data_IF_857663348346
#
_entry.id   IF_857663348346
#
_cell.length_a   1.000
_cell.length_b   1.000
_cell.length_c   1.000
_cell.angle_alpha   90.00
_cell.angle_beta   90.00
_cell.angle_gamma   90.00
#
_symmetry.space_group_name_H-M   'P 1'
#
loop_
_entity.id
_entity.type
_entity.pdbx_description
1 polymer ?
#
# COMPACT_ATOMS: atom_id res chain seq x y z
N UNK A 1 3.88 6.06 19.31
CA UNK A 1 4.09 5.00 18.70
C UNK A 1 4.83 5.41 17.25
N UNK A 2 5.81 4.87 16.89
CA UNK A 2 6.40 5.46 15.68
C UNK A 2 5.77 5.47 14.53
N UNK A 3 5.61 7.02 13.84
CA UNK A 3 4.45 7.27 12.49
C UNK A 3 4.70 6.36 11.86
N UNK A 4 3.89 5.83 11.55
CA UNK A 4 3.72 4.37 10.84
C UNK A 4 2.85 4.65 9.10
N UNK A 5 2.98 4.34 8.17
CA UNK A 5 2.38 5.03 6.85
C UNK A 5 1.09 3.50 6.75
N UNK A 6 0.12 4.60 5.86
CA UNK A 6 -0.81 3.29 5.92
C UNK A 6 -1.49 3.24 4.26
N UNK A 7 -1.15 2.23 3.51
CA UNK A 7 -1.96 1.81 2.39
C UNK A 7 -2.98 2.04 2.63
N UNK A 8 -4.17 3.08 1.53
CA UNK A 8 -5.51 3.25 1.41
C UNK A 8 -5.75 3.16 -0.20
N UNK A 9 -6.95 2.87 -0.22
CA UNK A 9 -7.43 3.30 -1.65
C UNK A 9 -9.10 4.07 -1.32
N UNK A 10 -9.06 5.19 -2.34
CA UNK A 10 -10.42 5.67 -2.42
C UNK A 10 -11.60 5.49 -2.91
N UNK A 11 -12.28 4.81 -1.78
CA UNK A 11 -13.55 4.10 -2.23
C UNK A 11 -14.76 4.99 -2.01
N UNK A 12 -14.82 6.37 -1.90
CA UNK A 12 -15.63 7.13 -1.55
C UNK A 12 -16.68 7.14 -2.80
N UNK A 13 -16.86 6.69 -3.85
CA UNK A 13 -17.65 6.80 -4.86
C UNK A 13 -17.69 8.16 -6.29
N UNK A 14 -16.33 8.64 -5.63
CA UNK A 14 -16.12 9.86 -6.70
C UNK A 14 -14.61 10.27 -6.43
N UNK A 15 -13.98 11.02 -7.09
CA UNK A 15 -12.63 12.10 -7.43
C UNK A 15 -12.49 12.54 -6.21
N UNK A 16 -11.29 12.39 -5.79
CA UNK A 16 -10.90 13.52 -4.54
C UNK A 16 -10.01 14.27 -4.96
N UNK A 17 -10.18 15.28 -4.63
CA UNK A 17 -8.93 16.71 -5.01
C UNK A 17 -8.09 16.60 -4.08
N UNK A 18 -6.11 16.36 -4.48
CA UNK A 18 -5.48 16.37 -3.70
C UNK A 18 -4.58 17.70 -3.77
N UNK A 19 -4.52 18.55 -2.36
CA UNK A 19 -3.78 19.65 -3.12
C UNK A 19 -1.98 19.85 -2.19
N UNK A 20 -1.67 21.16 -2.56
CA UNK A 20 -0.25 21.49 -2.07
C UNK A 20 -0.13 21.67 -0.17
N UNK A 21 -1.41 21.68 0.12
CA UNK A 21 -1.47 22.35 1.46
C UNK A 21 -1.91 23.89 1.69
N UNK A 22 -1.73 24.37 0.45
CA UNK A 22 -2.30 26.03 0.72
C UNK A 22 -3.79 25.76 0.40
N UNK A 23 -4.12 24.73 -0.44
CA UNK A 23 -5.51 24.29 -1.24
C UNK A 23 -5.11 24.39 -2.53
N UNK A 24 -4.30 24.57 -3.34
CA UNK A 24 -3.71 24.82 -4.33
C UNK A 24 -4.22 23.61 -5.15
N UNK A 25 -4.84 22.84 -6.04
CA UNK A 25 -4.74 21.56 -6.98
C UNK A 25 -4.10 21.13 -7.44
N UNK A 26 -3.25 19.99 -6.96
CA UNK A 26 -1.99 19.53 -7.85
C UNK A 26 -2.10 17.82 -8.10
N UNK A 27 -3.29 17.19 -7.92
CA UNK A 27 -4.08 16.25 -8.60
C UNK A 27 -5.32 15.39 -8.18
N UNK A 28 -5.89 14.32 -8.58
CA UNK A 28 -6.94 13.70 -7.91
C UNK A 28 -6.47 12.45 -7.78
N UNK A 29 -7.37 11.81 -6.74
CA UNK A 29 -7.72 10.22 -6.22
C UNK A 29 -9.12 10.06 -7.19
N UNK A 30 -8.47 9.47 -8.12
CA UNK A 30 -10.10 8.50 -9.06
C UNK A 30 -11.04 7.78 -8.07
N UNK A 31 -11.49 7.23 -7.94
CA UNK A 31 -12.13 6.15 -7.43
C UNK A 31 -11.63 4.70 -7.42
N UNK A 32 -11.93 3.94 -6.67
CA UNK A 32 -10.64 2.50 -6.36
C UNK A 32 -9.20 3.11 -6.42
N UNK A 33 -9.00 4.07 -6.66
CA UNK A 33 -7.69 4.20 -6.49
C UNK A 33 -6.62 4.28 -5.41
N UNK A 34 -5.44 3.10 -5.29
CA UNK A 34 -4.52 3.24 -4.38
C UNK A 34 -3.32 4.12 -4.40
N UNK A 35 -3.45 5.09 -2.85
CA UNK A 35 -2.32 6.06 -2.73
C UNK A 35 -2.08 5.43 -0.70
N UNK A 36 -0.96 6.08 -0.19
CA UNK A 36 -0.10 5.72 0.93
C UNK A 36 -0.39 6.95 2.00
N UNK A 37 -1.27 6.78 2.52
CA UNK A 37 -1.26 7.99 4.12
C UNK A 37 0.03 7.95 4.72
N UNK A 38 0.70 9.34 4.54
CA UNK A 38 2.28 9.09 5.08
C UNK A 38 1.89 10.28 6.87
N UNK A 39 0.84 10.69 7.18
CA UNK A 39 1.18 11.54 8.47
C UNK A 39 -0.33 12.28 8.32
N UNK A 40 -0.46 13.26 9.35
CA UNK A 40 -1.82 13.68 9.45
C UNK A 40 -1.30 14.92 10.68
N UNK A 41 -2.10 16.29 9.72
CA UNK A 41 -1.51 17.56 10.63
C UNK A 41 -2.93 18.45 10.67
N UNK A 42 -3.45 18.19 12.04
CA UNK A 42 -5.33 18.59 12.15
C UNK A 42 -5.77 17.66 11.55
N UNK A 43 -6.28 18.72 10.50
CA UNK A 43 -7.32 18.37 9.48
C UNK A 43 -6.77 17.40 7.88
N UNK A 44 -6.07 18.04 8.02
CA UNK A 44 -4.96 17.44 6.80
C UNK A 44 -4.50 16.42 6.74
N UNK A 45 -4.92 15.37 5.74
CA UNK A 45 -4.13 14.18 5.58
C UNK A 45 -3.19 13.68 4.49
N UNK A 46 -1.97 14.30 5.12
CA UNK A 46 -0.71 13.94 3.87
C UNK A 46 -0.58 12.60 3.51
N UNK A 47 -0.55 12.60 2.46
CA UNK A 47 -0.58 11.26 0.63
C UNK A 47 0.70 11.38 0.07
N UNK A 48 0.95 10.15 -0.33
CA UNK A 48 2.04 10.11 -1.28
C UNK A 48 1.23 9.40 -1.89
N UNK A 49 1.07 9.71 -3.34
CA UNK A 49 -0.27 9.50 -4.71
C UNK A 49 1.18 8.93 -6.18
N UNK A 50 0.37 8.72 -6.83
CA UNK A 50 1.08 9.27 -8.10
C UNK A 50 -0.08 9.92 -9.09
N UNK A 51 0.98 11.28 -9.24
CA UNK A 51 0.20 12.50 -10.06
C UNK A 51 0.23 12.56 -11.39
N UNK A 52 -0.56 12.96 -12.10
CA UNK A 52 -1.11 13.70 -12.91
C UNK A 52 -0.14 13.25 -14.47
N UNK A 53 1.16 13.89 -13.59
CA UNK A 53 2.13 13.22 -14.88
C UNK A 53 2.81 12.11 -14.80
N UNK A 54 2.32 11.24 -13.89
CA UNK A 54 2.86 9.83 -13.95
C UNK A 54 3.95 9.61 -13.00
N UNK A 55 4.28 10.82 -12.33
CA UNK A 55 5.37 11.27 -11.14
C UNK A 55 4.94 11.19 -9.36
N UNK A 56 5.26 10.18 -8.48
CA UNK A 56 4.90 10.45 -7.34
C UNK A 56 5.06 11.66 -6.92
N UNK A 57 3.83 12.02 -6.03
CA UNK A 57 4.21 13.43 -4.93
C UNK A 57 3.26 13.05 -4.26
N UNK A 58 3.70 14.23 -3.04
CA UNK A 58 3.18 14.32 -1.93
C UNK A 58 1.86 15.36 -1.88
N UNK A 59 0.58 15.40 -1.00
CA UNK A 59 0.04 16.36 -1.04
C UNK A 59 -0.48 15.76 0.06
N UNK A 60 -1.87 16.61 0.08
CA UNK A 60 -2.76 17.15 1.19
C UNK A 60 -4.26 16.65 0.49
N UNK A 61 -5.05 15.71 1.42
CA UNK A 61 -6.45 15.63 1.29
C UNK A 61 -6.99 16.29 2.45
N UNK A 62 -7.82 17.54 1.81
CA UNK A 62 -8.54 18.60 2.84
C UNK A 62 -10.15 18.37 2.70
N UNK A 63 -10.69 18.06 3.98
CA UNK A 63 -11.85 17.70 3.87
C UNK A 63 -12.88 16.44 3.40
N UNK A 64 -12.05 15.88 2.73
CA UNK A 64 -12.05 14.48 1.84
C UNK A 64 -12.62 13.51 3.06
N UNK A 65 -13.94 12.90 2.04
CA UNK A 65 -14.78 11.72 3.25
C UNK A 65 -13.68 10.76 3.43
N UNK A 66 -14.48 10.33 4.35
CA UNK A 66 -13.82 9.23 5.58
C UNK A 66 -13.30 7.74 4.38
N UNK A 67 -14.46 7.80 3.55
CA UNK A 67 -13.97 6.59 2.92
C UNK A 67 -13.27 6.58 1.36
N UNK A 68 -13.12 7.84 1.23
CA UNK A 68 -11.76 8.20 0.35
C UNK A 68 -10.23 7.35 1.08
N UNK A 69 -10.23 7.42 2.02
CA UNK A 69 -9.09 6.75 2.93
C UNK A 69 -9.49 5.50 3.40
N UNK A 70 -10.00 4.60 2.77
CA UNK A 70 -10.46 2.91 2.98
C UNK A 70 -8.85 2.22 3.36
N UNK A 71 -8.36 2.03 4.63
CA UNK A 71 -7.28 1.07 4.79
C UNK A 71 -7.25 0.02 3.91
N UNK A 72 -6.41 -1.18 2.75
CA UNK A 72 -6.35 -1.82 2.03
C UNK A 72 -6.78 -3.47 2.83
N UNK A 73 -6.36 -3.02 3.84
CA UNK A 73 -6.73 -4.29 5.00
C UNK A 73 -8.05 -4.58 5.11
N UNK A 74 -9.00 -3.92 5.43
CA UNK A 74 -10.54 -4.32 4.93
C UNK A 74 -11.09 -4.42 4.24
N UNK A 75 -10.46 -4.27 2.56
CA UNK A 75 -10.36 -5.34 1.36
C UNK A 75 -9.96 -6.13 0.73
N UNK A 76 -9.48 -7.40 1.09
CA UNK A 76 -8.26 -8.28 1.31
C UNK A 76 -8.53 -8.87 0.02
N UNK A 77 -7.74 -9.83 -0.86
CA UNK A 77 -7.98 -10.43 -1.73
C UNK A 77 -8.82 -12.02 -1.02
N UNK A 78 -8.20 -11.89 -0.13
CA UNK A 78 -8.46 -13.04 0.97
C UNK A 78 -8.29 -13.27 2.79
N UNK A 79 -8.16 -14.44 3.08
CA UNK A 79 -7.82 -14.61 4.26
C UNK A 79 -6.29 -16.22 3.98
N UNK A 80 -5.67 -16.18 4.77
CA UNK A 80 -4.66 -17.55 5.16
C UNK A 80 -4.35 -17.67 6.66
N UNK A 81 -4.66 -18.64 6.89
CA UNK A 81 -4.56 -18.83 8.29
C UNK A 81 -2.86 -20.00 7.99
N UNK A 82 -2.17 -19.64 8.51
CA UNK A 82 -0.81 -19.70 8.67
C UNK A 82 0.14 -19.38 10.09
N UNK A 83 0.79 -20.84 10.92
CA UNK A 83 1.08 -21.32 11.68
C UNK A 83 0.25 -20.73 13.27
N UNK A 84 -1.32 -20.92 13.38
CA UNK A 84 -2.04 -20.62 14.20
C UNK A 84 -2.52 -19.17 14.34
N UNK A 85 -2.20 -18.14 12.94
CA UNK A 85 -2.69 -17.25 13.38
C UNK A 85 -3.08 -16.73 11.38
N UNK A 86 -4.34 -16.18 11.56
CA UNK A 86 -4.76 -15.48 10.52
C UNK A 86 -3.94 -13.64 9.69
N UNK A 87 -3.90 -14.17 8.35
CA UNK A 87 -3.24 -13.43 7.44
C UNK A 87 -4.24 -12.76 6.29
N UNK A 88 -3.73 -11.31 6.16
CA UNK A 88 -4.48 -10.75 5.05
C UNK A 88 -3.95 -11.11 4.11
N UNK A 89 -4.59 -11.56 3.09
CA UNK A 89 -3.61 -11.57 1.71
C UNK A 89 -4.31 -10.87 0.57
N UNK A 90 -2.56 -10.04 -0.50
CA UNK A 90 -3.49 -9.42 -1.80
C UNK A 90 -2.42 -10.11 -2.61
N UNK A 91 -3.17 -10.25 -3.87
CA UNK A 91 -2.49 -11.05 -4.80
C UNK A 91 -1.96 -9.62 -5.41
N UNK A 92 -0.49 -10.34 -6.23
CA UNK A 92 0.83 -9.61 -6.63
C UNK A 92 0.22 -9.55 -8.14
N UNK A 93 -0.23 -8.79 -9.20
CA UNK A 93 -0.55 -8.54 -10.23
C UNK A 93 0.95 -8.84 -11.12
N UNK A 94 1.68 -8.20 -10.87
CA UNK A 94 2.67 -7.73 -11.49
C UNK A 94 3.87 -8.82 -10.68
N UNK A 95 5.36 -9.20 -10.73
CA UNK A 95 5.97 -9.52 -10.17
C UNK A 95 6.98 -8.59 -9.84
N UNK A 96 7.26 -8.02 -8.26
CA UNK A 96 7.85 -7.06 -7.43
C UNK A 96 9.16 -7.58 -6.50
N UNK A 97 9.29 -6.60 -6.41
CA UNK A 97 10.76 -6.74 -5.27
C UNK A 97 10.28 -7.11 -3.87
N UNK A 98 11.33 -7.46 -3.24
CA UNK A 98 10.70 -7.90 -1.64
C UNK A 98 12.03 -7.42 -0.83
N UNK A 99 11.51 -6.72 -0.22
CA UNK A 99 12.83 -6.01 0.76
C UNK A 99 13.29 -6.22 2.66
N UNK A 100 13.69 -6.56 2.73
CA UNK A 100 13.73 -6.38 4.56
C UNK A 100 13.45 -5.48 5.14
N UNK A 101 13.61 -5.75 6.58
CA UNK A 101 13.17 -4.32 7.11
C UNK A 101 13.87 -2.88 7.06
N UNK A 102 14.95 -2.87 6.70
CA UNK A 102 16.27 -2.39 6.39
C UNK A 102 16.19 -1.35 4.81
N UNK A 103 15.52 -1.90 3.69
CA UNK A 103 14.84 -1.19 2.64
C UNK A 103 15.84 -1.86 1.58
N UNK A 104 16.66 -3.13 1.84
CA UNK A 104 17.29 -3.42 0.75
C UNK A 104 16.78 -4.51 0.14
N UNK A 105 16.68 -4.64 -0.85
CA UNK A 105 16.03 -6.03 -1.82
C UNK A 105 16.82 -7.36 -1.57
N UNK A 106 15.62 -8.34 -0.98
CA UNK A 106 16.04 -9.57 -0.46
C UNK A 106 15.36 -10.64 -1.22
N UNK A 107 14.41 -10.09 -2.54
CA UNK A 107 14.08 -11.22 -3.23
C UNK A 107 12.85 -10.91 -4.72
N UNK A 108 12.18 -11.17 -4.73
CA UNK A 108 10.86 -10.47 -5.51
C UNK A 108 9.65 -12.09 -5.26
N UNK A 109 8.17 -11.11 -5.07
CA UNK A 109 7.39 -11.87 -5.29
C UNK A 109 6.68 -11.88 -6.98
N UNK A 110 6.64 -13.50 -7.20
CA UNK A 110 6.26 -13.45 -8.63
C UNK A 110 4.62 -13.10 -9.37
N UNK A 111 4.45 -12.70 -10.12
CA UNK A 111 3.31 -12.06 -10.59
C UNK A 111 1.79 -13.65 -10.40
N UNK A 112 0.97 -13.46 -9.81
CA UNK A 112 -0.14 -14.45 -9.84
C UNK A 112 0.02 -15.37 -7.92
N UNK A 113 0.67 -14.27 -7.60
CA UNK A 113 1.39 -15.17 -6.24
C UNK A 113 0.87 -14.12 -5.22
N UNK A 114 0.32 -14.57 -3.77
CA UNK A 114 0.19 -13.65 -2.93
C UNK A 114 1.25 -12.59 -2.00
N UNK A 115 0.87 -12.21 -0.94
CA UNK A 115 1.72 -11.35 0.11
C UNK A 115 0.56 -11.82 1.36
N UNK A 116 0.88 -11.92 2.53
CA UNK A 116 0.56 -11.89 3.16
C UNK A 116 0.72 -10.59 4.46
N UNK A 117 0.04 -10.20 5.33
CA UNK A 117 0.28 -9.22 6.04
C UNK A 117 -1.05 -9.60 7.11
N UNK A 118 -0.47 -8.51 8.19
CA UNK A 118 -1.71 -7.89 9.08
C UNK A 118 -2.21 -7.16 9.12
N UNK A 119 -2.25 -5.49 8.40
CA UNK A 119 -2.78 -4.39 8.42
C UNK A 119 -2.88 -3.93 7.07
N UNK A 120 -2.72 -2.41 7.21
CA UNK A 120 -2.64 -2.08 5.86
C UNK A 120 -0.93 -1.08 5.84
N UNK A 121 -0.41 -1.63 6.95
CA UNK A 121 1.30 -0.37 7.13
C UNK A 121 2.14 -0.35 5.75
N UNK A 122 2.49 0.57 5.31
CA UNK A 122 3.71 1.35 4.85
C UNK A 122 4.76 1.78 5.78
N UNK A 123 5.75 1.24 5.04
CA UNK A 123 7.01 2.28 5.22
C UNK A 123 6.68 3.86 4.74
N UNK A 124 6.92 4.83 6.12
CA UNK A 124 7.23 6.35 5.58
C UNK A 124 8.21 6.98 4.90
N UNK A 125 8.90 5.69 4.92
CA UNK A 125 10.11 6.53 4.48
C UNK A 125 10.40 6.34 2.95
N UNK A 126 9.55 4.97 2.35
CA UNK A 126 9.60 4.68 1.00
C UNK A 126 7.89 4.32 1.44
N UNK A 127 6.79 5.34 0.60
CA UNK A 127 5.77 5.18 1.20
C UNK A 127 5.02 4.26 -0.20
N UNK A 128 5.78 4.10 -1.03
CA UNK A 128 5.77 2.47 -2.37
C UNK A 128 5.77 1.08 -1.55
N UNK A 129 6.24 1.06 -0.23
CA UNK A 129 6.24 -0.16 -0.01
C UNK A 129 5.38 -0.66 0.91
N UNK A 130 4.77 -2.02 0.67
CA UNK A 130 3.73 -2.50 1.85
C UNK A 130 4.51 -3.40 2.59
N UNK A 131 4.60 -2.86 4.47
CA UNK A 131 4.37 -4.02 4.93
C UNK A 131 4.11 -5.40 4.81
N UNK A 132 5.15 -6.59 5.22
CA UNK A 132 4.50 -8.09 4.76
C UNK A 132 5.17 -8.77 5.73
N UNK A 133 4.24 -9.98 5.79
CA UNK A 133 5.14 -11.18 6.92
C UNK A 133 5.54 -12.24 6.00
N UNK A 134 4.64 -12.50 4.93
CA UNK A 134 5.23 -13.28 4.13
C UNK A 134 4.84 -13.56 2.47
N UNK A 135 5.84 -13.64 1.98
CA UNK A 135 5.80 -14.47 0.11
C UNK A 135 5.24 -15.55 -0.28
N UNK A 136 4.00 -15.71 -1.07
CA UNK A 136 4.51 -16.83 -1.53
C UNK A 136 5.05 -17.13 -2.39
N UNK A 137 5.50 -18.32 -2.62
CA UNK A 137 6.35 -19.18 -3.79
C UNK A 137 5.82 -19.41 -4.49
N UNK A 138 7.05 -19.48 -5.69
CA UNK A 138 6.70 -20.15 -7.02
C UNK A 138 6.35 -21.31 -6.92
N UNK A 139 7.11 -22.32 -6.00
CA UNK A 139 6.67 -24.13 -6.28
C UNK A 139 5.31 -24.38 -5.17
N UNK A 140 4.98 -23.07 -4.59
CA UNK A 140 3.96 -23.43 -3.02
C UNK A 140 4.56 -23.01 -1.91
N UNK A 141 3.44 -22.70 -1.04
CA UNK A 141 4.38 -22.12 0.47
C UNK A 141 4.42 -21.41 0.48
N UNK A 142 5.32 -20.57 1.45
CA UNK A 142 5.30 -19.56 2.20
C UNK A 142 6.90 -19.36 2.42
N UNK A 143 7.31 -18.43 2.14
CA UNK A 143 9.03 -17.29 2.22
C UNK A 143 8.38 -15.99 3.48
N UNK A 144 9.16 -16.76 4.67
CA UNK A 144 8.96 -15.43 5.72
C UNK A 144 10.06 -14.15 5.70
N UNK A 145 9.21 -13.04 5.87
CA UNK A 145 9.90 -11.92 5.92
C UNK A 145 10.27 -11.33 6.63
N UNK A 146 10.06 -11.61 8.06
CA UNK A 146 10.79 -11.57 9.58
C UNK A 146 11.76 -11.96 9.37
N UNK A 147 12.98 -10.82 9.81
CA UNK A 147 14.14 -11.39 9.93
C UNK A 147 14.90 -11.16 11.45
N UNK A 148 16.12 -10.96 11.70
CA UNK A 148 16.59 -11.05 13.19
C UNK A 148 16.61 -9.29 13.47
N UNK A 149 16.01 -8.71 12.49
CA UNK A 149 16.05 -7.16 12.81
C UNK A 149 14.58 -6.53 13.20
N UNK A 150 13.46 -7.32 12.01
CA UNK A 150 12.22 -6.91 12.30
C UNK A 150 11.42 -7.88 12.26
N UNK A 151 9.75 -8.01 12.50
CA UNK A 151 8.76 -8.73 12.84
C UNK A 151 8.17 -9.13 10.88
N UNK A 152 8.43 -7.73 10.47
CA UNK A 152 8.07 -8.05 8.72
C UNK A 152 9.46 -7.38 7.84
N UNK A 153 9.17 -7.81 6.73
CA UNK A 153 9.52 -7.06 5.68
C UNK A 153 8.49 -6.12 4.39
N UNK A 154 9.32 -5.76 3.13
CA UNK A 154 8.36 -4.87 2.41
C UNK A 154 7.90 -5.69 1.27
N UNK A 155 6.91 -5.24 0.56
CA UNK A 155 6.91 -5.70 -0.84
C UNK A 155 6.14 -4.41 -1.92
N UNK A 156 7.53 -4.00 -2.92
CA UNK A 156 6.73 -2.79 -3.98
C UNK A 156 5.63 -2.81 -3.99
N UNK A 157 4.60 -2.07 -4.15
CA UNK A 157 3.15 -1.86 -3.96
C UNK A 157 3.25 -1.57 -5.87
N UNK A 158 4.00 -1.07 -6.69
CA UNK A 158 3.77 -0.94 -7.79
C UNK A 158 2.92 0.65 -8.48
N UNK A 159 3.53 1.15 -6.81
CA UNK A 159 2.35 2.53 -6.39
C UNK A 159 3.07 3.91 -7.68
N UNK A 160 4.49 3.36 -7.90
CA UNK A 160 5.33 4.51 -8.14
C UNK A 160 5.09 4.66 -10.00
N UNK A 161 4.17 3.58 -10.54
CA UNK A 161 3.86 3.48 -12.18
C UNK A 161 2.50 3.25 -12.17
N UNK A 162 1.65 2.98 -11.35
CA UNK A 162 0.36 2.89 -11.35
C UNK A 162 -0.51 2.79 -10.33
N UNK A 163 -1.51 3.65 -10.05
CA UNK A 163 -2.08 3.70 -8.90
C UNK A 163 -3.50 2.98 -8.82
N UNK A 164 -4.02 3.07 -10.15
CA UNK A 164 -5.65 2.64 -10.94
C UNK A 164 -5.60 1.13 -10.52
N UNK A 165 -7.25 0.88 -10.35
CA UNK A 165 -7.33 -0.36 -9.36
C UNK A 165 -7.12 -1.61 -10.28
N UNK A 166 -7.18 -1.19 -11.81
CA UNK A 166 -6.92 -2.18 -13.06
C UNK A 166 -5.07 -2.45 -12.85
N UNK A 167 -4.23 -1.40 -12.65
CA UNK A 167 -2.91 -1.14 -12.88
C UNK A 167 -2.17 -1.38 -12.16
N UNK A 168 -2.23 -0.80 -10.49
CA UNK A 168 -1.67 -1.41 -9.45
C UNK A 168 -1.09 -2.93 -9.16
N UNK A 169 0.16 -2.99 -8.73
CA UNK A 169 0.34 -4.40 -8.53
C UNK A 169 0.12 -5.30 -7.69
N UNK A 170 -0.12 -4.64 -6.35
CA UNK A 170 -0.60 -5.23 -5.08
C UNK A 170 -1.99 -4.86 -4.83
N UNK A 171 -2.84 -5.64 -5.08
CA UNK A 171 -4.35 -5.92 -5.37
C UNK A 171 -5.62 -7.02 -4.56
N UNK A 172 -6.43 -6.44 -3.71
CA UNK A 172 -7.40 -6.90 -2.52
C UNK A 172 -8.36 -6.14 -3.58
N UNK A 173 -9.50 -6.73 -2.93
CA UNK A 173 -10.97 -6.48 -3.33
C UNK A 173 -11.72 -5.02 -3.51
N UNK A 174 -10.60 -4.23 -4.34
CA UNK A 174 -11.38 -2.51 -4.18
C UNK A 174 -11.20 -2.22 -5.39
#
# INVERSE_FOLDING_TARGET
MPLVGECCVNLSGRNVTVTDGNNHAIGELMNREFFTVVGAEGSLVAIYFLGPSGQPLRGYLNNAPASSKTPIHTRPYGTVSLNGQNYIAFMMRQTMNLYNFNGQVVGSVAAGKRVLCKSSMASIDSPFLKAINFAEKRTGGWDSMADSTGAYGYVDTGLRTSSSASGIALYGNW
#
